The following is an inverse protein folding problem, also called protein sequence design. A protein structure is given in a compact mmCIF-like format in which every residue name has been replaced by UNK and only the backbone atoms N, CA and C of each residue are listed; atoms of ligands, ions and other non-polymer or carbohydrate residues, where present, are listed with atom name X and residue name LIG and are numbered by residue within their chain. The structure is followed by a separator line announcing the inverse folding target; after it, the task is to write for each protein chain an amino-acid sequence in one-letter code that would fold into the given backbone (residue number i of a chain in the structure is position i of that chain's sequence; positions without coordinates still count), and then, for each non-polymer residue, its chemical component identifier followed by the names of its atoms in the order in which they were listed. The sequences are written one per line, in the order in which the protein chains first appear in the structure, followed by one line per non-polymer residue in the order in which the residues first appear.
data_IF_124978180943
#
_entry.id   IF_124978180943
#
_cell.length_a   1.000
_cell.length_b   1.000
_cell.length_c   1.000
_cell.angle_alpha   90.00
_cell.angle_beta   90.00
_cell.angle_gamma   90.00
#
_symmetry.space_group_name_H-M   'P 1'
#
loop_
_entity.id
_entity.type
_entity.pdbx_description
1 polymer ?
#
# COMPACT_ATOMS: atom_id res chain seq x y z
N UNK A 1 0.45 16.65 18.68
CA UNK A 1 -0.78 16.77 19.02
C UNK A 1 -1.15 15.68 19.18
N UNK A 2 -2.35 15.65 19.22
CA UNK A 2 -2.75 14.50 20.30
C UNK A 2 -3.66 13.14 18.96
N UNK A 3 -3.65 13.33 18.14
CA UNK A 3 -4.29 12.66 16.86
C UNK A 3 -2.79 12.32 16.27
N UNK A 4 -3.27 11.04 15.10
CA UNK A 4 -2.29 10.41 14.23
C UNK A 4 -2.83 10.86 12.72
N UNK A 5 -1.93 11.20 12.20
CA UNK A 5 -2.29 11.07 10.25
C UNK A 5 -1.95 9.66 9.60
N UNK A 6 -2.97 9.70 8.66
CA UNK A 6 -2.50 8.28 8.00
C UNK A 6 -2.59 8.83 6.22
N UNK A 7 -1.75 8.18 5.85
CA UNK A 7 -1.62 8.56 4.09
C UNK A 7 -1.71 6.94 3.62
N UNK A 8 -2.10 6.86 2.62
CA UNK A 8 -1.89 5.95 1.45
C UNK A 8 -1.28 6.32 0.49
N UNK A 9 -0.51 5.92 -0.55
CA UNK A 9 0.64 5.96 -1.63
C UNK A 9 0.27 5.17 -1.93
N UNK A 10 0.25 4.91 -3.68
CA UNK A 10 0.88 4.00 -4.87
C UNK A 10 2.33 3.62 -4.60
N UNK A 11 2.65 2.80 -4.98
CA UNK A 11 3.97 2.84 -5.32
C UNK A 11 4.71 3.48 -6.65
N UNK A 12 3.44 3.66 -7.76
CA UNK A 12 4.14 4.69 -8.69
C UNK A 12 3.68 5.95 -8.18
N UNK A 13 2.84 6.28 -7.13
CA UNK A 13 2.46 7.51 -6.82
C UNK A 13 4.02 8.41 -6.29
N UNK A 14 5.02 7.30 -5.17
CA UNK A 14 6.41 7.62 -4.66
C UNK A 14 7.48 7.91 -5.88
N UNK A 15 7.25 7.55 -7.01
CA UNK A 15 8.10 8.46 -8.20
C UNK A 15 7.86 9.89 -8.07
N UNK A 16 6.78 10.36 -7.57
CA UNK A 16 7.07 11.72 -7.65
C UNK A 16 8.03 12.27 -6.52
N UNK A 17 8.78 13.61 -6.85
CA UNK A 17 9.66 14.50 -6.22
C UNK A 17 9.23 14.84 -4.45
N UNK A 18 8.12 15.50 -4.78
CA UNK A 18 7.23 15.52 -3.36
C UNK A 18 7.47 15.10 -2.68
N UNK A 19 7.03 13.69 -3.13
CA UNK A 19 6.82 12.80 -1.63
C UNK A 19 8.05 12.45 -0.47
N UNK A 20 9.27 12.58 -1.65
CA UNK A 20 10.50 12.44 -1.04
C UNK A 20 11.27 13.61 -0.16
N UNK A 21 10.71 15.04 -0.59
CA UNK A 21 10.86 16.00 -0.29
C UNK A 21 10.07 16.13 1.31
N UNK A 22 8.67 15.74 1.28
CA UNK A 22 8.08 15.41 2.67
C UNK A 22 8.56 13.99 3.20
N UNK A 23 8.85 13.56 3.02
CA UNK A 23 9.76 11.98 3.55
C UNK A 23 11.06 12.78 4.51
N UNK A 24 11.52 13.78 3.79
CA UNK A 24 12.98 14.03 4.60
C UNK A 24 12.01 15.79 5.47
N UNK A 25 11.29 16.17 5.34
CA UNK A 25 11.11 17.03 6.41
C UNK A 25 10.23 16.11 7.54
N UNK A 26 9.24 15.24 7.12
CA UNK A 26 8.54 14.18 8.17
C UNK A 26 9.61 13.99 9.32
N UNK A 27 10.52 13.52 8.68
CA UNK A 27 11.97 13.07 9.37
C UNK A 27 12.70 13.88 10.59
N UNK A 28 12.82 15.19 9.38
CA UNK A 28 13.69 16.02 10.40
C UNK A 28 12.93 17.10 11.58
N UNK A 29 11.38 17.29 11.21
CA UNK A 29 10.72 17.41 12.07
C UNK A 29 9.79 15.88 13.46
N UNK A 30 10.40 15.22 13.08
CA UNK A 30 10.42 13.89 14.21
C UNK A 30 8.66 14.02 14.40
N UNK A 31 7.99 14.15 12.92
CA UNK A 31 6.42 14.11 12.90
C UNK A 31 5.75 12.02 13.37
N UNK A 32 6.18 11.79 15.01
CA UNK A 32 5.86 10.26 15.39
C UNK A 32 4.46 9.83 15.07
N UNK A 33 3.87 11.38 14.90
CA UNK A 33 2.69 10.68 14.35
C UNK A 33 1.61 10.34 12.87
N UNK A 34 2.83 10.63 12.22
CA UNK A 34 2.57 10.19 11.08
C UNK A 34 2.57 8.95 10.61
N UNK A 35 1.91 8.44 9.85
CA UNK A 35 2.08 7.05 9.70
C UNK A 35 1.43 7.25 7.74
N UNK A 36 2.72 6.83 6.85
CA UNK A 36 2.34 6.38 5.82
C UNK A 36 2.20 4.76 5.11
N UNK A 37 1.16 5.15 4.76
CA UNK A 37 1.10 3.18 3.91
C UNK A 37 1.72 2.81 2.58
N UNK A 38 2.65 2.61 2.40
CA UNK A 38 2.59 2.08 0.48
C UNK A 38 2.16 1.02 0.36
N UNK A 39 1.14 1.16 -0.93
CA UNK A 39 0.94 0.54 -1.71
C UNK A 39 1.52 -0.39 -2.34
N UNK A 40 2.45 -1.45 -2.25
CA UNK A 40 3.37 -1.94 -3.04
C UNK A 40 2.96 -3.10 -3.79
N UNK A 41 1.75 -3.10 -4.84
CA UNK A 41 1.31 -3.76 -5.39
C UNK A 41 2.07 -3.97 -6.95
N UNK A 42 3.57 -3.59 -7.12
CA UNK A 42 4.11 -3.50 -8.36
C UNK A 42 3.66 -2.62 -9.28
N UNK A 43 2.75 -2.20 -9.83
CA UNK A 43 1.68 -1.88 -10.86
C UNK A 43 1.72 -0.37 -10.97
N UNK A 44 1.42 0.33 -11.55
CA UNK A 44 1.13 1.72 -11.93
C UNK A 44 0.20 1.88 -13.71
N UNK A 45 -0.33 2.97 -14.15
CA UNK A 45 -1.06 3.41 -14.83
C UNK A 45 -0.52 2.88 -16.08
N UNK A 46 1.08 3.26 -16.32
CA UNK A 46 1.63 2.68 -17.55
C UNK A 46 2.07 1.35 -17.73
N UNK A 47 2.59 0.61 -16.82
CA UNK A 47 2.44 -0.40 -16.79
C UNK A 47 3.38 -1.36 -15.42
N UNK A 48 4.18 -2.21 -15.29
CA UNK A 48 4.86 -2.78 -14.20
C UNK A 48 6.00 -1.51 -13.60
N UNK A 49 5.95 -1.21 -12.31
CA UNK A 49 6.60 0.01 -11.86
C UNK A 49 8.42 -0.30 -12.36
N UNK A 50 8.48 -1.53 -12.38
CA UNK A 50 9.98 -2.11 -12.16
C UNK A 50 10.56 -1.86 -13.84
N UNK A 51 9.23 -1.24 -15.45
CA UNK A 51 9.65 -1.35 -16.20
C UNK A 51 9.66 0.18 -16.61
N UNK A 52 8.21 1.17 -15.83
CA UNK A 52 8.38 2.44 -16.10
C UNK A 52 9.53 3.36 -15.36
N UNK A 53 9.64 3.22 -13.68
CA UNK A 53 10.11 4.16 -13.27
C UNK A 53 10.59 3.56 -12.43
N UNK A 54 11.07 2.37 -11.50
CA UNK A 54 11.30 1.50 -10.76
C UNK A 54 11.27 2.53 -9.44
N UNK A 55 10.90 2.52 -7.94
CA UNK A 55 11.23 3.54 -6.55
C UNK A 55 11.80 2.43 -6.08
N UNK A 56 12.04 1.20 -6.67
CA UNK A 56 13.08 0.46 -5.66
C UNK A 56 14.06 0.95 -5.39
N UNK A 57 15.43 0.34 -4.08
CA UNK A 57 14.53 -0.32 -2.83
C UNK A 57 14.01 0.60 -2.00
N UNK A 58 12.45 0.69 -1.93
CA UNK A 58 11.72 1.58 -1.33
C UNK A 58 12.06 1.57 0.31
N UNK A 59 11.98 0.36 0.73
CA UNK A 59 12.28 0.28 2.82
C UNK A 59 13.46 0.94 2.36
N UNK A 60 14.55 0.98 2.08
CA UNK A 60 15.83 1.26 1.89
C UNK A 60 15.56 2.92 2.08
N UNK A 61 15.06 3.23 1.26
CA UNK A 61 15.06 4.94 0.86
C UNK A 61 14.13 5.29 2.36
N UNK A 62 12.79 4.87 2.68
CA UNK A 62 12.56 5.61 3.55
C UNK A 62 13.74 5.54 5.35
N UNK A 63 14.31 4.17 5.17
CA UNK A 63 14.84 4.13 6.46
C UNK A 63 16.12 4.84 6.32
N UNK A 64 16.56 5.57 5.18
CA UNK A 64 17.71 6.42 4.93
C UNK A 64 17.50 7.84 5.30
N UNK A 65 16.06 8.03 4.95
CA UNK A 65 15.50 9.45 5.55
C UNK A 65 15.30 9.57 6.98
N UNK A 66 15.41 8.57 7.65
CA UNK A 66 15.25 8.36 9.43
C UNK A 66 13.82 7.62 9.60
N UNK A 67 13.24 6.89 9.01
CA UNK A 67 11.46 6.90 9.22
C UNK A 67 11.66 5.84 9.84
N UNK A 68 10.97 4.74 10.43
CA UNK A 68 10.62 3.67 11.24
C UNK A 68 9.93 2.91 10.04
N UNK A 69 10.75 1.71 9.34
CA UNK A 69 9.95 1.15 8.20
C UNK A 69 9.28 -0.18 8.73
N UNK A 70 8.37 -0.30 8.23
CA UNK A 70 7.27 -1.77 8.38
C UNK A 70 6.57 -2.67 7.29
N UNK A 71 6.62 -3.70 7.08
CA UNK A 71 6.40 -4.26 6.03
C UNK A 71 4.82 -5.62 6.43
N UNK A 72 4.51 -5.44 5.82
CA UNK A 72 2.84 -6.23 6.52
C UNK A 72 2.21 -6.93 4.60
N UNK A 73 1.68 -8.38 4.68
CA UNK A 73 0.89 -8.88 3.58
C UNK A 73 -0.26 -7.92 3.61
N UNK A 74 -0.92 -7.23 2.97
CA UNK A 74 -2.46 -6.59 2.49
C UNK A 74 -3.60 -7.63 2.66
N UNK A 75 -2.99 -8.70 2.28
CA UNK A 75 -3.84 -9.50 2.62
C UNK A 75 -4.61 -10.79 3.37
N UNK A 76 -3.64 -10.47 4.43
CA UNK A 76 -3.81 -10.54 6.02
C UNK A 76 -3.63 -9.87 7.30
N UNK A 77 -4.97 -10.01 7.67
CA UNK A 77 -5.68 -9.51 8.65
C UNK A 77 -4.32 -9.17 9.99
N UNK A 78 -4.02 -10.61 10.75
CA UNK A 78 -3.52 -10.39 11.40
C UNK A 78 -1.95 -9.76 10.76
N UNK A 79 -1.54 -9.69 10.29
CA UNK A 79 -0.33 -9.31 9.72
C UNK A 79 -0.39 -7.58 9.53
N UNK A 80 -1.78 -7.03 9.02
CA UNK A 80 -2.43 -5.82 9.05
C UNK A 80 -2.23 -5.14 10.84
N UNK A 81 -3.02 -5.89 11.71
CA UNK A 81 -2.75 -5.74 13.00
C UNK A 81 -1.74 -5.45 13.43
N UNK A 82 -0.60 -6.82 13.28
CA UNK A 82 0.86 -6.56 13.89
C UNK A 82 1.32 -5.03 13.36
N UNK A 83 1.24 -4.84 12.22
CA UNK A 83 1.83 -3.97 11.51
C UNK A 83 1.58 -2.49 12.63
N UNK A 84 0.34 -2.53 12.26
CA UNK A 84 -0.53 -1.19 13.02
C UNK A 84 -0.12 -1.01 14.45
N UNK A 85 -0.74 -2.10 15.51
CA UNK A 85 0.05 -2.20 16.97
C UNK A 85 1.87 -1.92 16.76
N UNK A 86 2.90 -2.21 15.74
CA UNK A 86 4.13 -1.92 16.01
C UNK A 86 4.18 -0.35 16.04
N UNK A 87 3.49 0.32 14.67
CA UNK A 87 3.40 1.73 14.15
C UNK A 87 3.15 2.69 15.78
N UNK A 88 1.97 1.84 16.50
CA UNK A 88 1.64 2.76 17.58
C UNK A 88 3.01 2.70 18.75
N UNK A 89 3.45 2.22 18.86
CA UNK A 89 4.54 1.88 19.98
C UNK A 89 5.77 2.49 19.20
N UNK A 90 5.67 3.32 18.52
CA UNK A 90 7.03 4.02 17.83
C UNK A 90 7.09 5.59 17.80
N UNK A 91 7.77 6.03 18.48
CA UNK A 91 7.72 7.57 19.02
C UNK A 91 9.57 8.36 18.44
N UNK A 92 9.15 9.32 18.16
CA UNK A 92 10.38 10.49 18.19
C UNK A 92 10.44 10.64 16.36
N UNK A 93 10.11 9.60 15.76
CA UNK A 93 9.87 9.91 14.25
C UNK A 93 8.88 8.73 13.33
N UNK A 94 8.53 9.67 12.16
CA UNK A 94 7.71 8.71 11.45
C UNK A 94 7.86 7.42 11.43
N UNK A 95 6.11 6.88 10.72
CA UNK A 95 6.21 5.76 10.37
C UNK A 95 6.09 5.52 8.86
N UNK A 96 6.77 4.49 8.16
CA UNK A 96 5.85 3.70 6.97
C UNK A 96 5.61 2.36 6.39
N UNK A 97 4.74 1.85 6.34
CA UNK A 97 4.31 0.76 6.31
C UNK A 97 4.61 0.50 4.67
N UNK A 98 5.31 -0.40 4.05
CA UNK A 98 5.33 -0.83 3.07
C UNK A 98 4.45 -2.61 2.82
N UNK A 99 3.48 -2.13 1.96
CA UNK A 99 2.22 -3.27 1.90
C UNK A 99 2.22 -4.02 0.62
N UNK A 100 2.82 -5.12 1.01
CA UNK A 100 2.51 -5.72 -0.42
C UNK A 100 1.37 -6.55 -0.60
N UNK A 101 1.19 -6.03 -1.50
CA UNK A 101 -0.43 -6.25 -2.51
C UNK A 101 -0.36 -6.98 -3.63
N UNK A 102 -1.58 -7.23 -3.71
CA UNK A 102 -2.03 -8.20 -5.04
C UNK A 102 -3.37 -6.91 -5.81
N UNK A 103 -2.89 -6.00 -7.11
CA UNK A 103 -4.18 -5.43 -7.60
C UNK A 103 -5.27 -6.27 -7.53
N UNK A 104 -6.36 -5.62 -7.40
CA UNK A 104 -7.35 -6.51 -8.59
C UNK A 104 -7.55 -7.97 -7.37
N UNK A 105 -6.98 -7.98 -5.89
CA UNK A 105 -7.11 -9.63 -5.39
C UNK A 105 -8.39 -10.23 -5.59
N UNK A 106 -8.61 -11.27 -5.65
CA UNK A 106 -9.54 -12.15 -5.22
C UNK A 106 -10.93 -12.16 -6.26
N UNK A 107 -9.99 -11.37 -7.49
CA UNK A 107 -11.15 -11.37 -8.81
C UNK A 107 -10.39 -11.69 -10.37
N UNK A 108 -10.45 -12.90 -10.45
CA UNK A 108 -9.73 -13.64 -11.87
C UNK A 108 -9.00 -12.71 -12.38
N UNK A 109 -9.74 -12.10 -13.23
CA UNK A 109 -9.51 -11.36 -14.19
C UNK A 109 -9.21 -9.61 -14.11
N UNK A 110 -8.72 -9.61 -12.54
CA UNK A 110 -8.41 -8.25 -12.56
C UNK A 110 -6.99 -8.53 -11.45
N UNK A 111 -6.71 -9.37 -11.15
CA UNK A 111 -5.55 -10.24 -10.43
C UNK A 111 -4.23 -9.16 -11.29
N UNK A 112 -3.49 -8.58 -10.74
CA UNK A 112 -2.10 -8.24 -11.94
C UNK A 112 -2.50 -7.79 -12.88
N UNK A 113 -3.90 -6.88 -13.37
CA UNK A 113 -3.78 -6.91 -14.61
C UNK A 113 -4.09 -4.45 -14.80
N UNK A 114 -3.14 -4.43 -15.05
CA UNK A 114 -2.52 -2.65 -15.41
C UNK A 114 -4.21 -1.98 -15.84
N UNK A 115 -4.98 -2.87 -16.73
CA UNK A 115 -6.02 -2.34 -17.14
C UNK A 115 -7.10 -1.62 -16.20
N UNK A 116 -7.21 -2.37 -15.41
CA UNK A 116 -8.00 -1.98 -13.96
C UNK A 116 -7.77 -0.97 -13.10
N UNK A 117 -6.64 -0.35 -13.63
CA UNK A 117 -6.11 1.47 -12.71
C UNK A 117 -6.99 2.13 -12.99
N UNK A 118 -8.15 2.21 -14.02
CA UNK A 118 -8.89 3.12 -14.17
C UNK A 118 -9.94 3.16 -14.98
N UNK A 119 -10.54 1.84 -14.78
CA UNK A 119 -11.79 1.12 -15.36
C UNK A 119 -12.69 0.52 -14.49
N UNK A 120 -14.22 0.49 -15.07
CA UNK A 120 -14.87 -0.10 -14.33
C UNK A 120 -15.77 -1.35 -15.17
N UNK A 121 -15.97 -2.07 -14.71
CA UNK A 121 -16.46 -3.33 -14.75
C UNK A 121 -17.71 -3.28 -15.30
N UNK A 122 -18.05 -3.90 -16.67
CA UNK A 122 -19.38 -3.47 -17.52
C UNK A 122 -20.25 -5.05 -16.71
N UNK A 123 -21.57 -4.93 -17.12
CA UNK A 123 -22.46 -5.91 -16.59
C UNK A 123 -21.97 -7.42 -16.31
N UNK A 124 -21.65 -7.84 -17.31
CA UNK A 124 -21.08 -9.15 -17.37
C UNK A 124 -19.76 -9.49 -16.51
N UNK A 125 -18.82 -8.77 -16.68
CA UNK A 125 -17.97 -8.60 -15.35
C UNK A 125 -17.85 -8.51 -14.37
N UNK A 126 -18.98 -7.28 -13.67
CA UNK A 126 -19.28 -7.28 -12.64
C UNK A 126 -19.99 -8.67 -12.13
N UNK A 127 -21.12 -9.64 -12.54
CA UNK A 127 -21.61 -10.39 -12.20
C UNK A 127 -20.79 -11.70 -12.29
N UNK A 128 -19.97 -11.76 -12.70
CA UNK A 128 -18.63 -12.38 -12.77
C UNK A 128 -17.73 -12.57 -11.34
N UNK A 129 -17.27 -10.98 -11.07
CA UNK A 129 -16.74 -10.43 -9.83
C UNK A 129 -18.03 -10.18 -8.74
N UNK A 130 -18.69 -10.85 -8.78
CA UNK A 130 -19.55 -10.65 -7.39
C UNK A 130 -19.50 -12.23 -7.10
N UNK A 131 -20.12 -13.11 -8.12
CA UNK A 131 -19.97 -14.30 -7.97
C UNK A 131 -18.27 -15.39 -7.55
N UNK A 132 -17.44 -14.62 -7.59
CA UNK A 132 -15.79 -14.86 -7.55
C UNK A 132 -16.17 -14.76 -6.03
N UNK A 133 -16.18 -13.21 -5.78
CA UNK A 133 -16.42 -12.97 -3.96
C UNK A 133 -17.59 -13.70 -3.13
N UNK A 134 -18.22 -13.86 -3.73
CA UNK A 134 -19.50 -14.68 -2.71
C UNK A 134 -18.89 -16.13 -2.37
N UNK A 135 -18.59 -17.08 -3.60
CA UNK A 135 -17.87 -18.00 -3.58
C UNK A 135 -16.93 -17.67 -2.15
N UNK A 136 -15.61 -17.10 -2.61
CA UNK A 136 -14.81 -16.65 -1.18
C UNK A 136 -15.37 -16.35 -0.12
N UNK A 137 -16.69 -15.69 0.15
CA UNK A 137 -17.49 -15.52 1.60
C UNK A 137 -17.88 -16.91 2.23
N UNK A 138 -18.53 -17.11 1.02
CA UNK A 138 -19.07 -19.13 1.61
C UNK A 138 -17.69 -19.61 2.38
N UNK A 139 -16.53 -19.98 1.55
CA UNK A 139 -15.49 -20.69 2.22
C UNK A 139 -14.76 -19.87 3.35
N UNK A 140 -15.27 -18.67 3.90
CA UNK A 140 -14.38 -17.95 5.11
C UNK A 140 -15.78 -17.98 6.06
N UNK A 141 -16.78 -18.17 5.77
CA UNK A 141 -18.03 -18.56 6.95
C UNK A 141 -18.50 -20.10 7.19
N UNK A 142 -17.90 -21.10 6.29
CA UNK A 142 -18.12 -22.41 6.80
C UNK A 142 -16.96 -22.93 7.53
#
# INVERSE_FOLDING_TARGET
KSYRVYTVLGDGEIEEGQVWEAAMFAAHKKLDNLVAVVDNNGLQIDGPIAEVCSPEPITDKFAAFGWHVITMNAHDFDSIEKAFEEADKISGKPVVIIQKSIKGKDVSFMENQVSWHGAAPNEEQYKQAMSELDAKLKELEG
#
